data_IF_730389224153
#
_entry.id   IF_730389224153
#
_cell.length_a   1.000
_cell.length_b   1.000
_cell.length_c   1.000
_cell.angle_alpha   90.00
_cell.angle_beta   90.00
_cell.angle_gamma   90.00
#
_symmetry.space_group_name_H-M   'P 1'
#
loop_
_entity.id
_entity.type
_entity.pdbx_description
1 polymer ?
#
# COMPACT_ATOMS: atom_id res chain seq x y z
N UNK A 1 8.58 7.88 8.23
CA UNK A 1 7.15 8.19 8.29
C UNK A 1 6.37 7.87 7.35
N UNK A 2 5.45 7.59 7.45
CA UNK A 2 4.26 6.72 6.37
C UNK A 2 3.06 7.46 6.64
N UNK A 3 2.62 8.15 5.01
CA UNK A 3 0.83 8.35 4.97
C UNK A 3 -0.34 8.04 5.10
N UNK A 4 0.33 6.40 5.32
CA UNK A 4 -0.92 5.37 4.89
C UNK A 4 -0.01 4.16 5.23
N UNK A 5 -0.86 3.07 5.73
CA UNK A 5 -1.12 1.52 6.29
C UNK A 5 -2.29 1.10 5.29
N UNK A 6 -1.44 0.13 4.49
CA UNK A 6 -2.13 -1.02 3.87
C UNK A 6 -2.15 -2.20 4.50
N UNK A 7 -2.96 -3.12 5.23
CA UNK A 7 -3.38 -4.11 5.44
C UNK A 7 -3.81 -5.12 4.24
N UNK A 8 -2.83 -6.00 4.05
CA UNK A 8 -2.88 -6.76 2.89
C UNK A 8 -2.79 -6.51 1.67
N UNK A 9 -1.46 -7.45 1.27
CA UNK A 9 -1.19 -7.42 -0.36
C UNK A 9 -1.42 -7.81 -1.13
N UNK A 10 -2.66 -8.35 -1.23
CA UNK A 10 -3.37 -9.23 -2.54
C UNK A 10 -3.86 -7.88 -3.70
N UNK A 11 -4.33 -8.34 -4.58
CA UNK A 11 -4.76 -7.80 -5.60
C UNK A 11 -5.20 -5.45 -5.58
N UNK A 12 -6.10 -5.93 -4.84
CA UNK A 12 -6.50 -4.56 -4.58
C UNK A 12 -5.63 -3.70 -3.36
N UNK A 13 -5.20 -4.29 -2.55
CA UNK A 13 -4.59 -3.08 -1.96
C UNK A 13 -2.99 -2.85 -2.31
N UNK A 14 -2.61 -4.42 -3.67
CA UNK A 14 -1.38 -3.84 -4.66
C UNK A 14 -1.93 -2.04 -5.54
N UNK A 15 -2.90 -2.36 -5.74
CA UNK A 15 -3.29 -1.45 -6.73
C UNK A 15 -4.05 0.36 -5.94
N UNK A 16 -3.97 0.09 -4.59
CA UNK A 16 -4.35 1.20 -3.91
C UNK A 16 -3.16 1.55 -3.74
N UNK A 17 -2.14 0.61 -3.27
CA UNK A 17 -1.30 0.85 -2.98
C UNK A 17 -0.05 2.30 -3.87
N UNK A 18 0.34 1.63 -4.97
CA UNK A 18 -0.01 1.95 -6.59
C UNK A 18 -0.15 3.11 -6.95
N UNK A 19 -1.12 3.36 -6.51
CA UNK A 19 -2.29 4.76 -6.89
C UNK A 19 -1.75 5.76 -5.42
N UNK A 20 -1.59 5.34 -4.67
CA UNK A 20 -1.60 5.97 -3.50
C UNK A 20 -0.14 6.76 -3.83
N UNK A 21 0.70 5.49 -3.90
CA UNK A 21 2.58 5.98 -4.48
C UNK A 21 2.95 6.79 -5.68
N UNK A 22 2.37 6.38 -6.67
CA UNK A 22 2.93 7.06 -8.13
C UNK A 22 2.21 8.22 -8.62
N UNK A 23 0.41 8.05 -8.04
CA UNK A 23 -0.24 8.81 -8.52
C UNK A 23 -0.44 10.19 -7.61
N UNK A 24 -0.05 9.99 -5.96
CA UNK A 24 -0.53 10.63 -5.38
C UNK A 24 1.25 11.24 -4.61
N UNK A 25 1.88 10.48 -4.56
CA UNK A 25 3.55 10.96 -4.48
C UNK A 25 3.72 10.47 -2.26
N UNK A 26 2.64 9.40 -2.47
CA UNK A 26 2.59 8.91 -0.88
C UNK A 26 3.42 7.94 -0.38
N UNK A 27 3.82 8.27 0.76
CA UNK A 27 4.98 7.02 1.04
C UNK A 27 3.28 6.17 1.73
N UNK A 28 4.07 4.90 1.26
CA UNK A 28 2.54 4.17 1.81
C UNK A 28 3.46 2.29 2.08
N UNK A 29 2.75 2.53 3.72
CA UNK A 29 3.51 1.23 4.14
C UNK A 29 2.66 -0.40 3.68
N UNK A 30 2.74 -1.27 3.45
CA UNK A 30 2.00 -2.29 3.09
C UNK A 30 2.31 -3.80 4.12
N UNK A 31 1.34 -4.17 4.81
CA UNK A 31 1.77 -5.45 5.41
C UNK A 31 0.73 -6.62 5.24
N UNK A 32 1.86 -7.24 4.76
CA UNK A 32 0.72 -8.18 4.53
C UNK A 32 1.13 -9.87 5.14
N UNK A 33 0.02 -10.73 5.71
CA UNK A 33 0.58 -11.86 6.78
C UNK A 33 0.84 -13.49 5.35
N UNK A 34 1.68 -13.50 5.19
CA UNK A 34 2.67 -14.56 4.42
C UNK A 34 2.39 -16.03 5.35
N UNK A 35 2.05 -17.34 4.74
CA UNK A 35 2.33 -18.55 5.87
C UNK A 35 3.61 -18.38 5.94
#
# INVERSE_FOLDING_TARGET
MFDYLIVGAGFAGSVLAERLAAGSNKRVLICDKRP
#
